data_IF_155239357292
#
_entry.id   IF_155239357292
#
_cell.length_a   1.000
_cell.length_b   1.000
_cell.length_c   1.000
_cell.angle_alpha   90.00
_cell.angle_beta   90.00
_cell.angle_gamma   90.00
#
_symmetry.space_group_name_H-M   'P 1'
#
loop_
_entity.id
_entity.type
_entity.pdbx_description
1 polymer ?
#
# COMPACT_ATOMS: atom_id res chain seq x y z
N UNK A 1 44.22 4.77 19.53
CA UNK A 1 43.33 5.64 18.61
C UNK A 1 42.72 5.35 17.38
N UNK A 2 41.10 4.68 17.93
CA UNK A 2 39.74 5.69 18.35
C UNK A 2 39.35 3.96 18.67
N UNK A 3 38.54 3.82 19.71
CA UNK A 3 37.53 2.69 20.07
C UNK A 3 36.25 3.84 20.27
N UNK A 4 35.07 2.69 20.20
CA UNK A 4 33.63 3.00 20.33
C UNK A 4 32.57 2.74 19.23
N UNK A 5 32.50 1.19 19.64
CA UNK A 5 31.41 0.71 20.84
C UNK A 5 29.88 1.89 20.87
N UNK A 6 28.54 1.63 20.30
CA UNK A 6 27.33 1.93 20.69
C UNK A 6 26.63 1.04 21.31
N UNK A 7 26.71 1.09 22.78
CA UNK A 7 25.72 0.45 23.75
C UNK A 7 24.56 0.53 23.60
N UNK A 8 23.60 -0.79 23.76
CA UNK A 8 22.04 -0.01 24.01
C UNK A 8 22.56 -0.43 25.67
N UNK A 9 21.80 0.35 26.37
CA UNK A 9 21.39 0.37 27.66
C UNK A 9 20.28 1.61 27.90
N UNK A 10 19.86 1.24 28.75
CA UNK A 10 19.01 1.74 29.27
C UNK A 10 17.80 3.21 28.73
N UNK A 11 16.41 3.16 28.34
CA UNK A 11 15.34 3.59 29.02
C UNK A 11 14.82 3.55 29.79
N UNK A 12 14.59 3.96 30.64
CA UNK A 12 13.67 3.76 31.73
C UNK A 12 12.56 3.86 31.37
N UNK A 13 11.76 3.21 32.44
CA UNK A 13 10.20 3.06 32.58
C UNK A 13 9.95 4.50 32.75
N UNK A 14 9.58 5.37 32.03
CA UNK A 14 8.52 6.57 32.34
C UNK A 14 7.61 6.37 32.21
N UNK A 15 6.81 6.47 33.61
CA UNK A 15 4.77 6.86 33.59
C UNK A 15 4.39 8.14 32.65
N UNK A 16 3.62 7.52 31.26
CA UNK A 16 3.01 8.71 30.55
C UNK A 16 1.91 8.66 31.08
N UNK A 17 1.87 9.73 32.49
CA UNK A 17 0.22 10.04 32.32
C UNK A 17 -0.45 10.42 31.41
N UNK A 18 -1.73 10.49 31.57
CA UNK A 18 -2.77 10.58 30.05
C UNK A 18 -3.83 11.64 31.38
N UNK A 19 -3.42 12.84 30.36
CA UNK A 19 -4.67 14.11 30.68
C UNK A 19 -4.24 14.86 29.21
N UNK A 20 -5.50 15.07 28.72
CA UNK A 20 -5.86 16.08 28.02
C UNK A 20 -5.89 15.90 26.61
N UNK A 21 -6.84 15.55 25.67
CA UNK A 21 -7.17 14.63 24.46
C UNK A 21 -8.78 15.95 24.49
N UNK A 22 -8.65 16.84 23.40
CA UNK A 22 -10.08 17.42 23.63
C UNK A 22 -11.23 16.62 22.76
N UNK A 23 -12.35 16.05 22.85
CA UNK A 23 -13.49 15.47 22.31
C UNK A 23 -13.56 16.72 20.50
N UNK A 24 -13.92 16.10 19.75
CA UNK A 24 -14.84 16.66 18.99
C UNK A 24 -15.29 15.97 17.63
N UNK A 25 -16.47 14.75 17.66
CA UNK A 25 -16.93 14.38 16.79
C UNK A 25 -17.86 15.57 16.43
N UNK A 26 -17.91 16.13 14.84
CA UNK A 26 -19.24 15.90 14.31
C UNK A 26 -18.91 16.71 13.16
N UNK A 27 -19.26 16.26 12.17
CA UNK A 27 -19.97 16.23 10.73
C UNK A 27 -19.80 17.36 9.99
N UNK A 28 -18.79 17.90 9.04
CA UNK A 28 -19.64 18.40 7.17
C UNK A 28 -19.93 17.56 6.32
N UNK A 29 -20.63 17.65 5.50
CA UNK A 29 -20.56 17.60 4.16
C UNK A 29 -20.54 18.46 3.41
N UNK A 30 -19.90 17.84 2.30
CA UNK A 30 -19.17 18.91 1.63
C UNK A 30 -19.71 18.25 -0.23
N UNK A 31 -20.70 19.26 -0.15
CA UNK A 31 -21.14 18.98 -1.85
C UNK A 31 -20.31 19.35 -3.27
N UNK A 32 -20.53 18.89 -4.07
CA UNK A 32 -20.16 19.12 -5.54
C UNK A 32 -19.46 20.40 -5.61
N UNK A 33 -18.94 20.53 -6.20
CA UNK A 33 -18.81 21.74 -7.60
C UNK A 33 -17.15 21.67 -8.43
N UNK A 34 -17.83 20.70 -9.45
CA UNK A 34 -16.58 20.51 -10.44
C UNK A 34 -16.77 21.95 -11.56
N UNK A 35 -15.99 22.21 -11.31
CA UNK A 35 -15.75 23.25 -12.28
C UNK A 35 -14.51 22.76 -13.73
N UNK A 36 -15.13 22.40 -14.73
CA UNK A 36 -14.89 22.36 -16.03
C UNK A 36 -13.97 23.57 -16.63
N UNK A 37 -12.39 23.81 -16.71
CA UNK A 37 -11.85 24.62 -17.63
C UNK A 37 -10.99 24.22 -18.22
N UNK A 38 -11.02 23.89 -19.31
CA UNK A 38 -9.91 23.94 -20.68
C UNK A 38 -8.31 23.43 -20.70
N UNK A 39 -7.64 22.97 -21.22
CA UNK A 39 -6.37 22.89 -21.26
C UNK A 39 -5.92 22.93 -23.00
N UNK A 40 -5.56 23.64 -23.96
CA UNK A 40 -5.33 23.48 -25.42
C UNK A 40 -3.99 22.80 -25.96
N UNK A 41 -4.09 21.93 -26.89
CA UNK A 41 -2.96 21.32 -27.46
C UNK A 41 -2.03 22.66 -28.35
N UNK A 42 -1.05 22.37 -28.61
CA UNK A 42 -0.12 23.12 -29.64
C UNK A 42 0.46 21.54 -29.43
N UNK A 43 0.28 21.94 -31.10
CA UNK A 43 1.58 20.86 -32.44
C UNK A 43 2.41 21.23 -33.17
N UNK A 44 3.21 21.43 -33.21
CA UNK A 44 4.26 22.69 -34.19
C UNK A 44 4.06 22.28 -35.49
N UNK A 45 3.85 23.27 -37.24
CA UNK A 45 3.81 23.95 -38.04
C UNK A 45 4.59 22.70 -38.54
N UNK A 46 4.31 21.24 -39.85
CA UNK A 46 5.28 21.52 -40.58
C UNK A 46 3.87 19.95 -41.81
N UNK A 47 3.49 20.90 -42.75
CA UNK A 47 2.70 19.89 -43.78
C UNK A 47 3.69 19.86 -44.87
N UNK A 48 3.76 18.94 -46.26
CA UNK A 48 2.71 18.23 -46.87
C UNK A 48 2.64 17.27 -47.42
N UNK A 49 1.40 16.62 -47.39
CA UNK A 49 1.10 15.60 -48.97
C UNK A 49 0.05 14.66 -48.15
N UNK A 50 -0.79 15.03 -48.59
CA UNK A 50 -2.29 14.05 -49.04
C UNK A 50 -2.74 13.00 -48.50
N UNK A 51 -3.71 12.47 -47.96
CA UNK A 51 -5.10 11.82 -49.04
C UNK A 51 -6.28 11.90 -47.97
N UNK A 52 -7.45 13.08 -48.39
CA UNK A 52 -8.92 12.93 -48.44
C UNK A 52 -9.92 12.34 -47.31
N UNK A 53 -10.56 13.09 -46.76
CA UNK A 53 -11.45 12.93 -45.72
C UNK A 53 -12.88 12.44 -46.77
N UNK A 54 -13.76 11.53 -46.23
CA UNK A 54 -15.01 12.49 -45.60
C UNK A 54 -15.16 11.90 -44.19
N UNK A 55 -15.27 12.92 -43.16
CA UNK A 55 -16.22 13.34 -42.19
C UNK A 55 -17.76 11.89 -41.61
N UNK A 56 -17.42 11.50 -40.39
CA UNK A 56 -18.78 11.68 -39.64
C UNK A 56 -17.78 11.98 -37.89
N UNK A 57 -18.33 13.13 -37.70
CA UNK A 57 -17.81 13.99 -36.71
C UNK A 57 -18.58 13.14 -35.44
N UNK A 58 -18.21 12.56 -34.62
CA UNK A 58 -18.45 12.45 -33.17
C UNK A 58 -16.95 12.01 -32.57
N UNK A 59 -15.90 12.51 -33.02
CA UNK A 59 -14.52 11.91 -31.87
C UNK A 59 -14.54 12.65 -30.62
N UNK A 60 -14.89 11.69 -29.29
CA UNK A 60 -14.77 11.91 -28.22
C UNK A 60 -13.15 12.24 -27.90
N UNK A 61 -12.69 13.49 -27.98
CA UNK A 61 -11.32 13.15 -27.74
C UNK A 61 -10.67 12.63 -26.30
N UNK A 62 -10.29 11.24 -26.75
CA UNK A 62 -9.87 10.71 -25.41
C UNK A 62 -8.53 11.95 -24.66
N UNK A 63 -8.53 12.26 -23.85
CA UNK A 63 -7.22 12.61 -23.37
C UNK A 63 -6.46 11.52 -22.59
N UNK A 64 -5.53 11.53 -23.86
CA UNK A 64 -4.33 10.52 -23.52
C UNK A 64 -2.81 11.06 -23.10
N UNK A 65 -1.86 10.43 -22.28
CA UNK A 65 -0.62 11.18 -21.72
C UNK A 65 0.09 10.26 -22.17
N UNK A 66 1.18 10.57 -22.61
CA UNK A 66 2.81 9.66 -23.29
C UNK A 66 3.50 9.84 -22.10
N UNK A 67 4.17 9.04 -21.55
CA UNK A 67 5.10 8.95 -20.48
C UNK A 67 6.60 7.94 -20.39
N UNK A 68 7.38 8.51 -20.43
CA UNK A 68 8.98 7.94 -20.62
C UNK A 68 9.03 7.25 -19.05
N UNK A 69 9.44 6.16 -19.02
CA UNK A 69 9.28 5.58 -17.72
C UNK A 69 10.99 5.22 -17.31
N UNK A 70 11.52 6.06 -16.31
CA UNK A 70 12.74 5.63 -15.72
C UNK A 70 13.59 4.67 -16.49
N UNK A 71 14.86 5.05 -16.91
CA UNK A 71 15.94 3.58 -16.88
C UNK A 71 15.90 2.45 -15.92
N UNK A 72 15.59 1.80 -16.53
CA UNK A 72 15.90 0.69 -14.97
C UNK A 72 14.20 0.64 -14.39
N UNK A 73 13.11 0.13 -15.20
CA UNK A 73 12.17 -0.18 -14.65
C UNK A 73 11.60 -1.03 -13.94
N UNK A 74 10.97 -1.85 -13.49
CA UNK A 74 11.34 -3.05 -12.69
C UNK A 74 10.76 -4.71 -13.70
N UNK A 75 10.12 -4.01 -14.83
CA UNK A 75 10.00 -4.72 -15.97
C UNK A 75 9.86 -4.27 -17.33
N UNK A 76 11.17 -3.53 -17.40
CA UNK A 76 12.33 -3.51 -18.29
C UNK A 76 11.17 -2.71 -19.43
N UNK A 77 10.16 -2.03 -19.46
CA UNK A 77 9.69 -1.06 -19.91
C UNK A 77 9.69 0.18 -20.18
N UNK A 78 9.82 0.74 -21.15
CA UNK A 78 10.38 2.56 -21.43
C UNK A 78 9.56 3.53 -21.71
N UNK A 79 8.11 3.01 -21.77
CA UNK A 79 7.04 4.30 -22.45
C UNK A 79 6.03 3.48 -22.03
N UNK A 80 4.90 3.98 -22.34
CA UNK A 80 3.36 4.04 -21.61
C UNK A 80 2.78 5.20 -22.22
N UNK A 81 1.36 4.82 -22.48
CA UNK A 81 0.23 5.83 -22.99
C UNK A 81 -0.68 5.70 -22.13
N UNK A 82 -1.72 6.75 -21.11
CA UNK A 82 -1.88 6.44 -19.92
C UNK A 82 -3.65 7.36 -20.50
N UNK A 83 -4.77 6.71 -20.22
CA UNK A 83 -5.86 7.53 -20.18
C UNK A 83 -6.07 8.21 -19.08
N UNK A 84 -6.44 9.45 -19.54
CA UNK A 84 -6.57 10.73 -17.79
C UNK A 84 -7.97 10.70 -17.50
N UNK A 85 -8.68 10.72 -18.51
CA UNK A 85 -9.90 11.46 -18.54
C UNK A 85 -11.23 10.25 -17.95
N UNK A 86 -10.99 9.24 -17.57
CA UNK A 86 -11.48 8.27 -16.39
C UNK A 86 -10.40 7.49 -15.01
N UNK A 87 -11.01 7.73 -14.16
CA UNK A 87 -10.43 6.88 -13.26
C UNK A 87 -10.84 5.49 -12.77
N UNK A 88 -9.96 4.77 -13.15
CA UNK A 88 -10.47 3.04 -12.59
C UNK A 88 -10.49 2.32 -11.36
N UNK A 89 -9.81 3.41 -10.36
CA UNK A 89 -10.03 3.20 -9.11
C UNK A 89 -9.86 4.54 -8.18
N UNK A 90 -9.96 4.51 -6.95
CA UNK A 90 -9.33 6.15 -6.22
C UNK A 90 -9.72 5.34 -4.68
N UNK A 91 -8.24 5.79 -4.21
CA UNK A 91 -8.17 5.35 -2.58
C UNK A 91 -7.89 6.79 -1.81
N UNK A 92 -7.49 6.66 -0.65
CA UNK A 92 -7.65 7.56 0.21
C UNK A 92 -6.41 8.60 -0.46
N UNK A 93 -5.32 8.29 -0.81
CA UNK A 93 -4.04 9.33 -0.98
C UNK A 93 -3.98 9.50 -2.99
N UNK A 94 -4.82 8.51 -3.36
CA UNK A 94 -3.96 8.22 -4.93
C UNK A 94 -5.09 7.79 -5.97
N UNK A 95 -5.68 8.52 -7.19
CA UNK A 95 -5.91 8.10 -7.96
C UNK A 95 -5.32 6.92 -9.58
N UNK A 96 -6.14 6.13 -9.22
CA UNK A 96 -5.67 5.13 -10.36
C UNK A 96 -6.33 5.67 -12.27
N UNK A 97 -5.60 4.95 -13.05
CA UNK A 97 -5.82 5.46 -14.17
C UNK A 97 -5.52 4.18 -15.12
N UNK A 98 -6.04 4.04 -16.07
CA UNK A 98 -5.72 2.80 -17.10
C UNK A 98 -4.51 3.14 -18.01
N UNK A 99 -4.18 2.30 -18.72
CA UNK A 99 -3.26 2.97 -19.72
C UNK A 99 -2.43 1.30 -20.40
N UNK A 100 -2.04 1.78 -21.69
CA UNK A 100 -0.59 0.85 -22.10
C UNK A 100 0.72 0.68 -22.26
N UNK A 101 1.55 -0.13 -21.91
CA UNK A 101 2.85 0.41 -22.39
C UNK A 101 2.89 0.30 -23.90
N UNK A 102 3.71 1.64 -24.37
CA UNK A 102 3.89 1.51 -26.18
C UNK A 102 5.58 0.79 -26.38
N UNK A 103 6.23 0.86 -25.30
CA UNK A 103 7.69 0.33 -25.71
C UNK A 103 8.35 -0.40 -24.26
N UNK A 104 8.92 -1.52 -25.04
CA UNK A 104 10.08 -2.48 -24.04
C UNK A 104 9.28 -3.95 -23.95
N UNK A 105 9.87 -4.47 -22.86
CA UNK A 105 9.00 -5.58 -23.13
C UNK A 105 7.61 -5.67 -22.61
N UNK A 106 7.32 -5.07 -22.06
CA UNK A 106 5.76 -5.28 -22.19
C UNK A 106 4.77 -4.66 -23.27
N UNK A 107 5.00 -4.25 -23.98
CA UNK A 107 4.73 -3.18 -24.83
C UNK A 107 3.56 -3.84 -25.53
N UNK A 108 2.42 -3.01 -25.78
CA UNK A 108 0.57 -3.44 -25.90
C UNK A 108 0.07 -4.29 -24.60
N UNK A 109 0.76 -4.19 -23.65
CA UNK A 109 -0.03 -4.75 -22.15
C UNK A 109 -0.36 -3.92 -21.74
N UNK A 110 -1.81 -4.10 -20.92
CA UNK A 110 -1.96 -3.12 -20.19
C UNK A 110 -1.34 -2.81 -18.74
N UNK A 111 -1.26 -1.38 -18.13
CA UNK A 111 -0.56 -0.99 -16.79
C UNK A 111 -2.03 -0.12 -16.46
N UNK A 112 -1.26 0.29 -15.62
CA UNK A 112 -2.17 1.39 -14.19
C UNK A 112 -0.68 2.37 -13.87
N UNK A 113 -1.23 3.52 -14.16
CA UNK A 113 -1.12 5.08 -13.37
C UNK A 113 -1.81 5.33 -12.05
N UNK A 114 -0.92 5.45 -11.62
CA UNK A 114 -0.88 6.23 -9.69
C UNK A 114 -0.95 7.36 -9.72
N UNK A 115 -1.17 7.70 -9.03
CA UNK A 115 -1.21 9.34 -9.19
C UNK A 115 -1.50 10.27 -7.76
N UNK A 116 -1.18 10.80 -6.98
CA UNK A 116 -1.65 11.23 -5.69
C UNK A 116 -2.52 12.89 -6.04
N UNK A 117 -3.56 12.80 -5.10
CA UNK A 117 -4.79 13.44 -5.30
C UNK A 117 -4.07 14.92 -4.80
N UNK A 118 -3.90 15.79 -5.55
CA UNK A 118 -4.56 17.15 -5.37
C UNK A 118 -4.36 17.75 -4.52
N UNK A 119 -3.68 18.31 -3.42
CA UNK A 119 -3.39 19.05 -2.20
C UNK A 119 -2.59 18.23 -1.22
N UNK A 120 -1.97 17.07 -1.57
CA UNK A 120 -1.05 16.54 -0.98
C UNK A 120 0.00 17.43 -1.65
N UNK A 121 1.07 17.80 -0.95
CA UNK A 121 2.22 18.42 -1.85
C UNK A 121 2.84 18.02 -2.46
N UNK A 122 2.63 18.43 -3.97
CA UNK A 122 3.82 17.51 -5.12
C UNK A 122 4.79 17.63 -4.86
N UNK A 123 5.36 16.44 -3.78
CA UNK A 123 6.99 16.78 -3.47
C UNK A 123 7.69 15.33 -3.93
N UNK A 124 8.27 15.20 -4.70
CA UNK A 124 9.61 14.34 -5.00
C UNK A 124 9.66 13.37 -3.79
N UNK A 125 9.95 13.53 -2.46
CA UNK A 125 10.21 13.27 -1.05
C UNK A 125 9.07 11.96 -1.06
N UNK A 126 7.47 12.25 -1.76
CA UNK A 126 6.49 11.32 -1.20
C UNK A 126 6.78 10.15 -1.96
N UNK A 127 6.88 10.44 -3.33
CA UNK A 127 6.96 9.77 -4.05
C UNK A 127 8.29 8.31 -3.81
N UNK A 128 9.38 9.43 -3.43
CA UNK A 128 10.72 8.46 -2.73
C UNK A 128 10.39 7.60 -1.76
N UNK A 129 9.85 8.17 -0.91
CA UNK A 129 9.70 7.47 -0.05
C UNK A 129 8.50 6.32 -0.04
N UNK A 130 7.57 6.57 -0.93
CA UNK A 130 6.63 5.18 -1.45
C UNK A 130 7.60 3.90 -2.45
N UNK A 131 8.60 4.26 -3.13
CA UNK A 131 9.54 3.43 -3.63
C UNK A 131 10.53 2.53 -2.16
N UNK A 132 10.35 3.26 -1.12
CA UNK A 132 11.50 2.76 -0.25
C UNK A 132 10.01 1.89 0.89
N UNK A 133 9.23 2.18 0.68
CA UNK A 133 8.01 1.01 1.34
C UNK A 133 8.60 0.01 0.38
N UNK A 134 7.64 0.00 -0.86
CA UNK A 134 7.98 -1.18 -1.84
C UNK A 134 9.13 -1.83 -2.08
N UNK A 135 10.05 -1.37 -2.03
CA UNK A 135 11.55 -2.45 -1.29
C UNK A 135 11.65 -2.95 -0.86
N UNK A 136 10.82 -2.18 0.79
CA UNK A 136 10.48 -2.89 2.18
C UNK A 136 9.80 -4.37 2.22
N UNK A 137 8.72 -4.47 1.32
CA UNK A 137 7.62 -4.65 1.25
C UNK A 137 8.14 -5.90 0.19
N UNK A 138 8.76 -5.81 -0.66
CA UNK A 138 9.46 -6.64 -1.26
C UNK A 138 10.15 -7.74 -0.79
N UNK A 139 11.23 -7.41 -0.13
CA UNK A 139 12.46 -7.82 1.00
C UNK A 139 11.42 -8.60 1.84
N UNK A 140 10.34 -8.52 2.61
CA UNK A 140 9.30 -9.04 3.16
C UNK A 140 8.98 -10.14 2.90
N UNK A 141 8.47 -10.00 1.72
CA UNK A 141 7.61 -10.88 0.76
C UNK A 141 8.35 -12.00 -0.12
N UNK A 142 9.70 -11.51 -0.08
CA UNK A 142 10.84 -12.92 -0.48
C UNK A 142 11.35 -13.49 0.30
N UNK A 143 11.24 -12.77 1.39
CA UNK A 143 11.70 -13.60 2.92
C UNK A 143 10.52 -14.51 3.23
N UNK A 144 9.42 -13.75 3.52
CA UNK A 144 8.09 -14.66 3.30
C UNK A 144 7.95 -16.18 2.61
N UNK A 145 8.44 -15.88 1.05
CA UNK A 145 8.14 -16.93 0.29
C UNK A 145 9.31 -17.86 0.30
N UNK A 146 10.67 -17.37 0.81
CA UNK A 146 11.99 -18.19 1.09
C UNK A 146 11.54 -18.92 2.10
N UNK A 147 11.03 -18.83 3.26
CA UNK A 147 10.47 -19.43 4.66
C UNK A 147 9.49 -20.73 4.05
N UNK A 148 8.86 -20.56 3.40
CA UNK A 148 7.58 -21.28 2.37
C UNK A 148 8.18 -22.24 1.69
N UNK A 149 9.02 -23.26 1.58
CA UNK A 149 8.94 -23.75 1.07
C UNK A 149 7.82 -24.98 0.71
N UNK A 150 7.73 -25.34 -0.74
CA UNK A 150 6.27 -26.11 -0.73
C UNK A 150 5.92 -27.59 -0.17
N UNK A 151 7.17 -28.21 -0.27
CA UNK A 151 7.72 -29.43 0.98
C UNK A 151 7.23 -29.03 2.65
N UNK A 152 7.32 -27.95 3.31
CA UNK A 152 7.12 -27.89 4.89
C UNK A 152 5.52 -27.61 4.93
N UNK A 153 4.83 -26.99 3.53
CA UNK A 153 3.13 -27.19 4.01
C UNK A 153 2.48 -28.02 3.09
N UNK A 154 3.01 -28.95 2.14
CA UNK A 154 2.60 -29.69 1.63
C UNK A 154 2.48 -31.10 2.47
N UNK A 155 2.82 -31.16 3.78
CA UNK A 155 2.77 -32.54 4.25
C UNK A 155 1.73 -32.98 4.35
N UNK A 156 1.76 -34.72 3.62
CA UNK A 156 0.48 -35.20 3.35
C UNK A 156 -0.46 -35.76 4.90
N UNK A 157 0.20 -34.89 5.79
CA UNK A 157 -0.80 -34.70 7.17
C UNK A 157 -1.40 -34.18 7.83
N UNK A 158 -2.85 -33.65 6.94
CA UNK A 158 -3.81 -33.12 7.20
C UNK A 158 -4.60 -34.12 7.60
N UNK A 159 -5.48 -35.09 8.61
CA UNK A 159 -7.13 -36.17 8.58
C UNK A 159 -7.54 -35.27 8.37
N UNK A 160 -8.32 -35.45 6.93
CA UNK A 160 -9.23 -35.37 6.47
C UNK A 160 -9.15 -34.93 4.92
N UNK A 161 -7.96 -34.98 4.12
CA UNK A 161 -8.18 -34.97 2.74
C UNK A 161 -7.64 -33.44 1.62
N UNK A 162 -7.93 -32.49 2.53
CA UNK A 162 -8.01 -31.21 1.78
C UNK A 162 -6.33 -30.58 2.12
N UNK A 163 -5.37 -30.70 1.50
CA UNK A 163 -3.99 -29.81 1.68
C UNK A 163 -4.26 -28.80 0.98
N UNK A 164 -4.14 -27.50 1.43
CA UNK A 164 -4.24 -25.83 2.15
C UNK A 164 -3.07 -24.96 1.15
N UNK A 165 -2.97 -25.42 -0.51
CA UNK A 165 -1.95 -24.92 -0.74
C UNK A 165 -1.31 -23.02 -0.31
N UNK A 166 -0.34 -23.19 -0.24
CA UNK A 166 -0.11 -21.92 0.33
C UNK A 166 0.78 -21.67 -1.35
N UNK A 167 0.15 -20.68 -2.30
CA UNK A 167 0.69 -19.93 -3.26
C UNK A 167 1.90 -18.96 -3.36
N UNK A 168 3.02 -18.95 -4.44
CA UNK A 168 3.63 -17.82 -4.17
C UNK A 168 2.83 -16.28 -4.18
N UNK A 169 3.87 -15.41 -2.89
CA UNK A 169 3.31 -14.25 -3.14
C UNK A 169 4.48 -13.66 -3.86
N UNK A 170 3.83 -12.76 -5.23
CA UNK A 170 4.87 -11.90 -6.23
C UNK A 170 4.07 -10.14 -5.84
N UNK A 171 5.35 -9.71 -6.10
CA UNK A 171 5.09 -8.37 -6.17
C UNK A 171 4.82 -7.69 -7.02
N UNK A 172 4.13 -6.28 -7.64
CA UNK A 172 4.64 -5.50 -8.89
C UNK A 172 5.15 -4.28 -7.89
N UNK A 173 6.21 -4.07 -8.28
CA UNK A 173 7.14 -2.78 -8.09
C UNK A 173 6.56 -1.90 -8.70
N UNK A 174 6.32 -0.26 -8.38
CA UNK A 174 5.52 0.91 -8.82
C UNK A 174 7.48 0.97 -10.26
N UNK A 175 7.15 1.63 -10.91
CA UNK A 175 8.09 2.64 -11.49
C UNK A 175 7.87 4.16 -11.40
N UNK A 176 8.44 4.98 -10.74
CA UNK A 176 8.20 6.08 -11.15
C UNK A 176 8.58 6.82 -12.86
N UNK A 177 7.62 7.93 -12.71
CA UNK A 177 7.24 8.99 -13.81
C UNK A 177 7.45 9.75 -13.79
N UNK A 178 8.34 10.90 -14.81
CA UNK A 178 7.80 12.16 -14.56
C UNK A 178 7.24 12.50 -16.35
N UNK A 179 5.71 13.08 -16.19
CA UNK A 179 5.46 13.97 -17.58
C UNK A 179 6.55 14.83 -17.70
N UNK A 180 7.03 14.99 -18.76
CA UNK A 180 8.01 15.93 -19.46
C UNK A 180 7.78 17.35 -19.54
N UNK A 181 6.03 17.54 -19.98
CA UNK A 181 5.56 18.87 -20.34
C UNK A 181 4.78 19.22 -18.95
N UNK A 182 4.73 18.74 -18.19
CA UNK A 182 4.12 19.46 -16.89
C UNK A 182 4.78 18.99 -15.28
N UNK A 183 5.89 18.42 -15.48
CA UNK A 183 6.52 17.81 -14.72
C UNK A 183 5.90 16.99 -13.16
N UNK A 184 4.46 16.61 -13.72
CA UNK A 184 3.46 15.93 -12.97
C UNK A 184 4.34 14.14 -12.89
N UNK A 185 4.28 13.88 -11.53
CA UNK A 185 4.51 13.00 -11.20
C UNK A 185 3.82 11.74 -11.32
N UNK A 186 3.81 10.20 -11.69
CA UNK A 186 2.79 9.02 -11.51
C UNK A 186 3.57 7.90 -11.51
N UNK A 187 2.96 7.02 -10.26
CA UNK A 187 3.66 5.36 -10.44
C UNK A 187 2.98 4.39 -11.37
N UNK A 188 3.88 3.66 -12.15
CA UNK A 188 3.03 2.96 -13.65
C UNK A 188 3.70 1.68 -13.31
N UNK A 189 2.36 0.74 -13.01
CA UNK A 189 2.91 -0.77 -12.49
C UNK A 189 2.06 -1.40 -13.64
N UNK A 190 2.22 -3.17 -14.30
CA UNK A 190 1.46 -3.88 -14.94
C UNK A 190 0.32 -4.05 -14.33
N UNK A 191 -1.04 -3.74 -15.33
CA UNK A 191 -2.31 -4.28 -14.63
C UNK A 191 -2.54 -5.72 -14.08
N UNK A 192 -3.25 -5.57 -13.21
CA UNK A 192 -3.08 -6.75 -12.20
C UNK A 192 -4.96 -6.97 -11.89
N UNK A 193 -5.36 -8.09 -12.31
CA UNK A 193 -6.85 -8.85 -12.59
C UNK A 193 -7.67 -8.93 -11.47
N UNK A 194 -8.99 -9.14 -11.71
CA UNK A 194 -9.70 -9.02 -10.22
C UNK A 194 -8.92 -8.54 -9.17
N UNK A 195 -8.27 -7.34 -9.41
CA UNK A 195 -7.88 -6.30 -7.94
C UNK A 195 -8.59 -5.95 -6.93
N UNK A 196 -8.26 -6.79 -5.98
CA UNK A 196 -8.88 -6.50 -4.26
C UNK A 196 -8.25 -6.08 -3.50
N UNK A 197 -8.56 -5.98 -2.18
CA UNK A 197 -7.89 -5.70 -1.27
C UNK A 197 -8.09 -7.18 -0.07
N UNK A 198 -6.94 -7.62 0.39
CA UNK A 198 -7.05 -8.52 0.81
C UNK A 198 -6.82 -8.32 2.34
N UNK A 199 -6.33 -7.28 2.67
CA UNK A 199 -6.46 -6.92 4.75
C UNK A 199 -6.60 -5.40 4.24
N UNK A 200 -6.95 -4.72 5.52
CA UNK A 200 -6.81 -3.36 5.53
C UNK A 200 -5.46 -3.08 6.48
N UNK A 201 -5.51 -1.46 6.97
CA UNK A 201 -4.23 -1.29 7.48
C UNK A 201 -4.85 -1.60 9.12
N UNK A 202 -6.08 -1.76 9.25
CA UNK A 202 -6.61 -2.65 10.46
C UNK A 202 -6.74 -3.96 10.55
N UNK A 203 -6.41 -4.61 10.13
CA UNK A 203 -6.37 -5.78 9.73
C UNK A 203 -7.68 -6.62 9.37
N UNK A 204 -8.46 -5.88 8.86
CA UNK A 204 -10.26 -6.62 8.13
C UNK A 204 -9.20 -7.19 7.15
N UNK A 205 -10.03 -8.47 6.88
CA UNK A 205 -10.22 -8.96 5.64
C UNK A 205 -11.50 -9.30 5.19
N UNK A 206 -12.15 -9.73 3.91
CA UNK A 206 -13.50 -10.14 3.77
C UNK A 206 -13.56 -11.25 4.16
N UNK A 207 -14.71 -11.76 5.05
CA UNK A 207 -15.69 -13.01 5.51
C UNK A 207 -15.63 -13.84 4.40
N UNK A 208 -15.42 -13.45 3.41
CA UNK A 208 -15.68 -14.86 2.61
C UNK A 208 -14.54 -15.18 1.38
N UNK A 209 -13.10 -14.19 1.56
CA UNK A 209 -12.25 -14.43 0.61
C UNK A 209 -10.93 -15.98 1.10
N UNK A 210 -11.60 -16.56 0.65
CA UNK A 210 -10.28 -18.00 0.69
C UNK A 210 -8.41 -17.29 0.45
N UNK A 211 -8.62 -16.11 -0.19
CA UNK A 211 -7.05 -15.69 -0.59
C UNK A 211 -6.23 -15.00 0.92
N UNK A 212 -7.70 -14.49 1.37
CA UNK A 212 -7.26 -13.52 2.37
C UNK A 212 -6.46 -13.89 3.16
N UNK A 213 -6.75 -15.09 3.92
CA UNK A 213 -6.06 -16.12 5.46
C UNK A 213 -4.21 -16.09 5.22
N UNK A 214 -3.82 -16.64 3.73
CA UNK A 214 -2.79 -16.58 3.50
C UNK A 214 -1.79 -15.75 3.79
N UNK A 215 -2.30 -14.02 3.26
CA UNK A 215 -2.07 -12.72 3.51
C UNK A 215 -2.27 -12.12 4.60
N UNK A 216 -3.08 -12.35 5.15
CA UNK A 216 -2.86 -11.75 6.55
C UNK A 216 -1.82 -12.49 7.78
N UNK A 217 -1.14 -13.88 7.28
CA UNK A 217 -0.14 -14.72 7.37
C UNK A 217 0.89 -13.72 7.20
N UNK A 218 0.92 -13.30 6.22
CA UNK A 218 2.10 -12.49 5.29
C UNK A 218 2.42 -10.89 6.45
N UNK A 219 1.41 -10.63 6.97
CA UNK A 219 1.12 -9.08 7.59
C UNK A 219 1.73 -9.97 9.24
N UNK A 220 1.31 -10.99 9.33
CA UNK A 220 1.80 -11.44 11.11
C UNK A 220 3.34 -11.93 11.02
N UNK A 221 4.10 -12.24 9.88
CA UNK A 221 5.17 -12.48 9.51
C UNK A 221 5.61 -11.51 9.56
N UNK A 222 5.99 -10.22 9.14
CA UNK A 222 6.09 -8.96 8.81
C UNK A 222 6.77 -8.23 10.62
N UNK A 223 5.59 -8.72 10.85
CA UNK A 223 6.06 -8.42 12.50
C UNK A 223 7.08 -8.88 13.16
N UNK A 224 6.45 -10.50 13.23
CA UNK A 224 7.65 -11.39 13.27
C UNK A 224 9.62 -11.26 12.87
N UNK A 225 9.54 -11.11 11.68
CA UNK A 225 10.76 -10.85 11.07
C UNK A 225 11.18 -9.40 11.40
N UNK A 226 10.34 -8.66 11.97
CA UNK A 226 10.86 -7.18 12.08
C UNK A 226 11.41 -7.19 13.77
N UNK A 227 11.49 -8.04 14.59
CA UNK A 227 11.19 -7.86 16.20
C UNK A 227 10.43 -7.19 16.52
N UNK A 228 8.99 -7.26 15.98
CA UNK A 228 7.94 -6.47 16.53
C UNK A 228 8.05 -5.18 16.37
N UNK A 229 9.24 -4.46 15.13
CA UNK A 229 9.08 -3.03 14.74
C UNK A 229 8.27 -2.62 14.04
N UNK A 230 7.71 -3.18 13.40
CA UNK A 230 6.62 -2.81 12.01
C UNK A 230 5.39 -3.74 11.09
N UNK A 231 4.52 -3.95 10.74
CA UNK A 231 3.28 -4.62 10.34
C UNK A 231 3.77 -4.07 8.71
N UNK A 232 3.47 -4.49 7.86
CA UNK A 232 3.43 -4.91 6.83
C UNK A 232 1.81 -5.04 6.19
N UNK A 233 0.49 -3.95 5.85
CA UNK A 233 -0.77 -3.82 5.76
C UNK A 233 -1.13 -3.18 4.24
N UNK A 234 -1.89 -3.28 4.85
CA UNK A 234 -3.31 -2.72 3.57
C UNK A 234 -3.05 -3.57 2.23
N UNK A 235 -2.90 -4.89 2.37
CA UNK A 235 -1.83 -5.94 1.13
C UNK A 235 -3.48 -5.72 0.04
N UNK A 236 -3.11 -5.42 -1.31
CA UNK A 236 -3.81 -5.45 -2.28
C UNK A 236 -3.56 -5.99 -3.13
N UNK A 237 -4.09 -6.09 -4.25
CA UNK A 237 -3.73 -6.93 -5.73
C UNK A 237 -4.58 -7.97 -6.05
N UNK A 238 -3.91 -9.01 -6.80
CA UNK A 238 -4.99 -10.17 -7.89
C UNK A 238 -4.32 -11.38 -7.12
N UNK A 239 -5.03 -12.78 -6.59
CA UNK A 239 -4.94 -13.86 -6.62
C UNK A 239 -5.76 -14.83 -7.53
N UNK A 240 -4.69 -16.00 -8.09
CA UNK A 240 -5.39 -16.45 -9.16
C UNK A 240 -4.72 -18.11 -8.84
N UNK A 241 -5.11 -18.74 -9.19
CA UNK A 241 -5.08 -20.40 -9.37
C UNK A 241 -2.99 -20.67 -9.23
N UNK A 242 -2.52 -19.82 -9.73
CA UNK A 242 -0.98 -19.98 -9.45
C UNK A 242 -0.28 -18.37 -8.39
N UNK A 243 -1.09 -18.13 -7.69
CA UNK A 243 -0.76 -17.16 -6.28
C UNK A 243 -1.20 -15.81 -6.33
N UNK A 244 -0.44 -15.41 -5.61
CA UNK A 244 -1.13 -13.50 -5.33
C UNK A 244 0.13 -12.66 -6.41
N UNK A 245 -0.55 -11.62 -6.32
CA UNK A 245 0.40 -10.30 -7.34
C UNK A 245 0.01 -9.17 -5.98
N UNK A 246 0.65 -8.98 -5.63
CA UNK A 246 0.19 -7.79 -4.64
C UNK A 246 1.16 -6.22 -5.36
N UNK A 247 0.55 -5.59 -5.04
CA UNK A 247 0.54 -3.71 -5.18
C UNK A 247 0.41 -2.85 -4.08
N UNK A 248 1.21 -1.46 -4.30
CA UNK A 248 0.82 -0.94 -3.24
C UNK A 248 0.71 -0.76 -1.71
N UNK A 249 1.53 -1.59 -1.32
CA UNK A 249 1.72 -1.87 0.20
C UNK A 249 1.41 -0.62 1.21
N UNK A 250 1.18 -0.66 1.93
CA UNK A 250 1.69 0.02 3.43
C UNK A 250 2.28 -0.61 4.51
N UNK A 251 2.78 0.29 5.65
CA UNK A 251 3.56 -0.34 6.72
C UNK A 251 3.47 0.38 7.82
N UNK A 252 2.84 -0.06 8.65
CA UNK A 252 2.94 0.37 10.01
C UNK A 252 4.13 0.25 10.69
N UNK A 253 4.72 1.31 11.13
CA UNK A 253 5.63 1.02 12.02
C UNK A 253 5.42 1.39 13.52
N UNK A 254 6.39 0.48 14.56
CA UNK A 254 5.82 0.79 16.24
C UNK A 254 6.05 1.65 17.10
N UNK A 255 7.00 3.19 16.27
CA UNK A 255 7.62 4.17 16.92
C UNK A 255 6.15 5.47 16.61
N UNK A 256 6.14 6.35 17.60
CA UNK A 256 5.33 7.79 16.99
C UNK A 256 6.09 8.61 15.73
N UNK A 257 6.87 8.25 15.70
CA UNK A 257 8.35 8.64 14.41
C UNK A 257 7.46 8.44 13.11
N UNK A 258 6.90 7.69 12.86
CA UNK A 258 6.16 7.15 11.59
C UNK A 258 7.21 6.75 10.48
N UNK A 259 7.98 6.03 10.53
CA UNK A 259 9.43 5.70 10.05
C UNK A 259 9.61 5.40 8.59
N UNK A 260 8.22 5.03 8.30
CA UNK A 260 7.59 4.85 6.46
C UNK A 260 7.07 6.16 5.76
N UNK A 261 7.18 7.16 6.45
CA UNK A 261 6.66 8.40 5.63
C UNK A 261 5.02 8.81 5.77
N UNK A 262 4.70 9.52 5.04
CA UNK A 262 2.95 9.65 5.28
C UNK A 262 2.13 8.89 5.56
N UNK A 263 1.98 7.16 4.33
CA UNK A 263 1.69 6.39 4.19
C UNK A 263 1.76 5.40 5.39
N UNK A 264 2.44 6.12 6.37
CA UNK A 264 2.83 4.84 7.62
C UNK A 264 1.78 4.60 9.20
N UNK A 265 1.16 3.77 8.97
CA UNK A 265 -0.10 3.62 9.55
C UNK A 265 0.01 3.56 10.50
N UNK A 266 0.99 3.13 11.37
CA UNK A 266 1.81 3.35 13.12
C UNK A 266 1.27 2.68 14.26
N UNK A 267 1.20 2.96 15.02
CA UNK A 267 1.28 1.59 16.29
C UNK A 267 -0.09 1.60 16.74
N UNK A 268 -0.94 1.98 16.17
CA UNK A 268 -2.62 1.52 16.43
C UNK A 268 -3.17 0.24 15.56
N UNK A 269 -2.58 1.02 14.11
CA UNK A 269 -2.71 -0.15 13.04
C UNK A 269 -2.15 -1.27 13.64
N UNK A 270 -1.11 -1.52 13.75
CA UNK A 270 -0.12 -2.67 14.76
C UNK A 270 -1.22 -3.68 15.53
N UNK A 271 -1.61 -2.19 16.97
CA UNK A 271 -2.58 -2.82 17.46
C UNK A 271 -4.16 -3.59 17.22
N UNK A 272 -3.78 -2.75 16.45
CA UNK A 272 -5.81 -3.44 15.97
C UNK A 272 -5.91 -4.53 14.99
N UNK A 273 -4.58 -5.08 13.80
CA UNK A 273 -4.31 -5.81 13.51
C UNK A 273 -4.13 -7.05 14.66
N UNK A 274 -3.51 -6.89 15.10
CA UNK A 274 -3.60 -8.51 16.55
C UNK A 274 -4.79 -8.56 17.10
N UNK A 275 -5.50 -6.99 17.50
CA UNK A 275 -6.87 -7.26 17.97
C UNK A 275 -7.97 -8.39 17.25
N UNK A 276 -7.91 -8.49 16.42
CA UNK A 276 -8.48 -8.89 14.93
C UNK A 276 -7.77 -10.00 14.61
N UNK A 277 -6.43 -10.47 14.61
CA UNK A 277 -5.98 -11.39 13.90
C UNK A 277 -6.24 -12.51 14.45
N UNK A 278 -6.84 -13.56 13.72
CA UNK A 278 -6.57 -14.96 14.14
C UNK A 278 -5.64 -15.47 13.64
N UNK A 279 -5.02 -16.16 14.06
CA UNK A 279 -3.84 -17.14 13.76
C UNK A 279 -4.56 -18.54 13.47
N UNK A 280 -4.36 -18.69 11.95
CA UNK A 280 -4.98 -19.76 11.24
C UNK A 280 -3.72 -20.95 11.07
N UNK A 281 -4.23 -21.76 9.87
CA UNK A 281 -2.78 -23.02 9.60
C UNK A 281 -1.90 -22.10 9.13
N UNK A 282 -2.30 -21.19 8.63
CA UNK A 282 -1.03 -20.57 7.86
C UNK A 282 0.10 -19.38 8.77
N UNK A 283 -0.13 -19.50 9.51
CA UNK A 283 1.08 -18.63 10.88
C UNK A 283 1.28 -19.64 11.45
N UNK A 284 2.71 -19.02 11.69
CA UNK A 284 3.82 -20.18 12.71
C UNK A 284 3.18 -19.83 14.11
N UNK A 285 3.24 -20.78 15.10
CA UNK A 285 3.06 -20.41 16.22
C UNK A 285 4.28 -19.90 17.29
N UNK A 286 5.31 -20.24 16.32
CA UNK A 286 6.74 -19.42 17.03
C UNK A 286 6.74 -17.60 16.69
N UNK A 287 5.91 -17.59 15.84
CA UNK A 287 6.22 -15.93 15.46
C UNK A 287 5.64 -15.16 16.58
N UNK A 288 6.22 -13.95 16.73
CA UNK A 288 6.46 -13.13 17.63
C UNK A 288 4.50 -12.69 17.21
N UNK A 289 4.22 -12.56 18.96
CA UNK A 289 2.50 -11.67 18.80
C UNK A 289 2.46 -10.85 19.43
N UNK A 290 2.22 -9.25 19.19
CA UNK A 290 1.64 -8.57 20.21
C UNK A 290 0.69 -9.16 21.46
N UNK A 291 1.19 -9.17 22.67
CA UNK A 291 0.39 -9.48 23.49
C UNK A 291 -0.33 -8.17 24.04
N UNK A 292 -1.93 -8.34 23.46
CA UNK A 292 -2.97 -7.34 23.90
C UNK A 292 -3.53 -7.99 25.43
N UNK A 293 -2.91 -6.88 26.48
CA UNK A 293 -3.18 -7.30 27.71
C UNK A 293 -4.37 -5.97 27.53
N UNK A 294 -5.55 -6.54 27.45
CA UNK A 294 -6.76 -5.93 28.19
C UNK A 294 -6.41 -5.71 30.13
N UNK A 295 -6.42 -4.45 30.16
CA UNK A 295 -6.42 -3.82 31.37
C UNK A 295 -8.03 -3.84 30.98
N UNK A 296 -8.58 -4.74 32.56
CA UNK A 296 -9.88 -4.73 32.79
C UNK A 296 -9.68 -3.04 33.37
N UNK A 297 -10.81 -2.34 32.95
CA UNK A 297 -11.07 -1.23 34.09
C UNK A 297 -11.22 -1.21 34.93
N UNK A 298 -10.86 -1.31 36.30
CA UNK A 298 -10.86 -1.78 37.80
C UNK A 298 -12.04 0.18 37.51
N UNK A 299 -12.92 -0.40 38.16
CA UNK A 299 -14.31 0.25 38.44
C UNK A 299 -13.60 1.19 39.19
N UNK A 300 -13.61 2.96 38.59
CA UNK A 300 -13.33 4.21 39.16
C UNK A 300 -13.94 3.98 40.52
N UNK A 301 -13.58 3.69 41.65
CA UNK A 301 -14.21 4.16 43.00
C UNK A 301 -14.34 5.71 42.50
N UNK A 302 -15.55 6.59 42.71
CA UNK A 302 -15.42 8.14 42.91
C UNK A 302 -14.88 8.19 44.32
N UNK A 303 -13.83 8.87 45.17
CA UNK A 303 -13.21 8.97 46.01
C UNK A 303 -13.43 10.36 46.24
N UNK A 304 -13.77 10.67 47.55
CA UNK A 304 -14.33 12.05 48.27
C UNK A 304 -13.15 12.78 47.71
N UNK A 305 -13.08 13.85 47.18
CA UNK A 305 -12.39 15.23 47.35
C UNK A 305 -12.01 15.88 48.70
N UNK A 306 -11.03 15.72 49.24
CA UNK A 306 -10.57 16.47 50.15
C UNK A 306 -10.78 17.74 50.29
N UNK A 307 -11.74 18.07 51.31
CA UNK A 307 -11.72 19.47 51.91
C UNK A 307 -10.68 20.59 51.12
N UNK A 308 -10.66 21.45 50.83
CA UNK A 308 -9.73 22.78 50.36
C UNK A 308 -9.56 23.20 52.09
N UNK A 309 -8.34 23.36 52.44
CA UNK A 309 -7.79 24.53 53.54
C UNK A 309 -7.65 25.89 53.20
N UNK A 310 -8.43 26.79 53.72
CA UNK A 310 -8.58 28.39 53.75
C UNK A 310 -7.39 28.94 53.86
#
# INVERSE_FOLDING_TARGET
MREGFFDIADISRDEVSLEDAPDDLENSDFDDDMFAANMTLKLGTNSPDDLENPDSDDCLSIANMTLELGKHSPNDSTEATIYVDQVIGSGFFKNAYEGFYTNGERSGQRCVSKQFKTGFSYQDYQYRQQIEVEEKAKSIIDAFNATNTPSEWHSDLFDGGNTIPIYPVRFHPSTLCTNNETGAMSFIEPFIENYRKFNSALGQAPDDDEFAAPIQALSHFSYHISDGKMLLCDLQGGGDANGYTLADPAIASVGPQRLYGPSDMGPQAILTFFKNHVCEVYCNPQWLKLEVVERELLPIQRGLLPPYET
#
